data_IF_311005789330
#
_entry.id   IF_311005789330
#
_cell.length_a   1.000
_cell.length_b   1.000
_cell.length_c   1.000
_cell.angle_alpha   90.00
_cell.angle_beta   90.00
_cell.angle_gamma   90.00
#
_symmetry.space_group_name_H-M   'P 1'
#
loop_
_entity.id
_entity.type
_entity.pdbx_description
1 polymer ?
#
# COMPACT_ATOMS: atom_id res chain seq x y z
N UNK A 1 28.81 19.44 -0.36
CA UNK A 1 27.94 18.49 -0.66
C UNK A 1 27.20 17.84 -2.21
N UNK A 2 27.08 18.67 -3.32
CA UNK A 2 26.62 18.29 -4.27
C UNK A 2 27.65 17.17 -5.20
N UNK A 3 29.14 16.80 -4.85
CA UNK A 3 30.05 16.25 -5.46
C UNK A 3 29.59 15.14 -5.33
N UNK A 4 28.94 14.53 -4.20
CA UNK A 4 28.42 13.55 -3.75
C UNK A 4 27.36 13.19 -3.73
N UNK A 5 26.18 13.71 -3.98
CA UNK A 5 24.96 13.44 -4.49
C UNK A 5 25.24 13.15 -5.80
N UNK A 6 25.73 13.63 -6.66
CA UNK A 6 25.90 13.64 -8.26
C UNK A 6 26.56 12.27 -8.28
N UNK A 7 27.42 11.57 -7.77
CA UNK A 7 27.86 10.62 -7.87
C UNK A 7 26.97 9.28 -7.51
N UNK A 8 26.10 9.60 -6.18
CA UNK A 8 25.12 8.86 -5.40
C UNK A 8 23.84 8.72 -6.60
N UNK A 9 23.52 9.84 -7.46
CA UNK A 9 22.24 9.90 -8.15
C UNK A 9 23.35 9.09 -9.70
N UNK A 10 24.55 9.11 -10.15
CA UNK A 10 24.95 8.70 -10.90
C UNK A 10 24.93 6.87 -10.74
N UNK A 11 25.29 6.52 -10.02
CA UNK A 11 25.22 4.93 -9.69
C UNK A 11 23.51 4.68 -9.55
N UNK A 12 22.82 5.11 -8.66
CA UNK A 12 21.41 4.68 -8.85
C UNK A 12 20.59 5.16 -10.52
N UNK A 13 21.05 5.73 -11.19
CA UNK A 13 20.96 5.83 -12.66
C UNK A 13 21.26 4.64 -13.60
N UNK A 14 22.01 4.00 -12.28
CA UNK A 14 22.49 2.45 -13.51
C UNK A 14 21.87 1.17 -13.08
N UNK A 15 20.45 0.69 -13.93
CA UNK A 15 19.44 -0.22 -13.88
C UNK A 15 19.73 -1.50 -13.01
N UNK A 16 21.18 -1.88 -13.84
CA UNK A 16 22.08 -2.86 -13.20
C UNK A 16 22.11 -2.89 -11.37
N UNK A 17 22.61 -1.40 -11.17
CA UNK A 17 23.13 -1.52 -9.93
C UNK A 17 21.67 -1.25 -8.92
N UNK A 18 21.12 -0.60 -9.42
CA UNK A 18 19.74 -0.37 -8.74
C UNK A 18 18.67 -1.75 -8.57
N UNK A 19 19.10 -2.62 -9.76
CA UNK A 19 18.25 -4.19 -9.51
C UNK A 19 18.97 -4.73 -8.39
N UNK A 20 20.15 -4.82 -8.25
CA UNK A 20 21.13 -5.03 -7.17
C UNK A 20 20.68 -4.89 -5.52
N UNK A 21 20.38 -3.65 -6.15
CA UNK A 21 20.38 -2.94 -4.44
C UNK A 21 18.84 -3.15 -3.71
N UNK A 22 17.70 -3.20 -5.16
CA UNK A 22 16.39 -3.33 -4.93
C UNK A 22 15.94 -4.89 -4.61
N UNK A 23 16.15 -5.66 -5.47
CA UNK A 23 16.61 -7.13 -5.09
C UNK A 23 16.23 -7.97 -3.57
N UNK A 24 16.47 -7.47 -2.90
CA UNK A 24 16.64 -8.14 -1.68
C UNK A 24 15.11 -7.28 -0.77
N UNK A 25 14.78 -5.79 -1.42
CA UNK A 25 13.23 -5.91 -1.00
C UNK A 25 12.48 -5.54 -1.67
N UNK A 26 12.17 -6.75 -2.78
CA UNK A 26 11.42 -6.66 -3.33
C UNK A 26 10.04 -7.06 -3.41
N UNK A 27 9.82 -7.86 -2.13
CA UNK A 27 8.45 -8.28 -1.74
C UNK A 27 8.06 -7.30 -0.97
N UNK A 28 8.68 -6.37 0.06
CA UNK A 28 8.38 -5.58 0.46
C UNK A 28 7.42 -4.07 -0.70
N UNK A 29 8.98 -3.81 -1.82
CA UNK A 29 8.01 -3.13 -2.57
C UNK A 29 6.82 -3.41 -3.54
N UNK A 30 6.44 -4.57 -3.28
CA UNK A 30 5.23 -5.49 -3.92
C UNK A 30 4.09 -5.08 -3.14
N UNK A 31 4.34 -5.55 -1.38
CA UNK A 31 3.36 -5.28 -0.36
C UNK A 31 3.08 -3.89 -0.12
N UNK A 32 4.22 -2.90 -0.36
CA UNK A 32 3.98 -1.72 0.24
C UNK A 32 2.80 -0.80 -1.68
N UNK A 33 2.88 -1.21 -2.52
CA UNK A 33 2.37 -1.02 -3.42
C UNK A 33 0.67 -1.57 -3.69
N UNK A 34 0.83 -2.61 -3.20
CA UNK A 34 -0.24 -3.46 -3.44
C UNK A 34 -1.04 -4.11 -2.38
N UNK A 35 -2.29 -4.49 -2.34
CA UNK A 35 -3.21 -4.88 -0.94
C UNK A 35 -3.03 -6.35 -1.30
N UNK A 36 -2.96 -7.41 -0.42
CA UNK A 36 -3.35 -8.67 -0.93
C UNK A 36 -4.22 -9.60 -0.43
N UNK A 37 -5.12 -8.75 -0.73
CA UNK A 37 -6.32 -9.83 0.22
C UNK A 37 -6.67 -11.18 0.12
N UNK A 38 -6.25 -11.34 -1.28
CA UNK A 38 -6.44 -13.21 -1.75
C UNK A 38 -5.34 -13.79 -2.15
N UNK A 39 -4.28 -12.98 -1.64
CA UNK A 39 -2.98 -13.54 -2.39
C UNK A 39 -1.72 -13.45 -1.24
N UNK A 40 -1.05 -14.32 -1.49
CA UNK A 40 -0.19 -14.57 -0.41
C UNK A 40 1.40 -14.51 -1.79
N UNK A 41 2.18 -13.64 -1.39
CA UNK A 41 3.53 -13.50 -1.61
C UNK A 41 4.24 -15.17 -0.96
N UNK A 42 4.56 -15.95 -1.84
CA UNK A 42 5.51 -16.65 -1.58
C UNK A 42 7.35 -16.72 -1.73
N UNK A 43 7.19 -16.48 -2.95
CA UNK A 43 8.71 -16.42 -2.98
C UNK A 43 8.86 -14.72 -4.16
N UNK A 44 10.01 -14.48 -4.13
CA UNK A 44 10.18 -13.52 -5.32
C UNK A 44 11.58 -14.29 -6.62
N UNK A 45 11.11 -14.56 -7.29
CA UNK A 45 12.07 -15.04 -8.65
C UNK A 45 12.71 -14.39 -9.17
N UNK A 46 12.69 -12.84 -9.50
CA UNK A 46 13.58 -11.75 -10.28
C UNK A 46 12.49 -10.97 -10.09
N UNK A 47 13.66 -9.62 -9.90
CA UNK A 47 13.46 -8.13 -10.00
C UNK A 47 14.28 -7.53 -11.08
N UNK A 48 13.41 -6.90 -12.26
CA UNK A 48 13.99 -6.02 -13.42
C UNK A 48 13.68 -4.88 -13.23
N UNK A 49 14.64 -3.86 -13.87
CA UNK A 49 14.84 -2.32 -13.32
C UNK A 49 14.14 -2.40 -15.13
N UNK A 50 13.05 -1.76 -15.29
CA UNK A 50 12.66 -1.57 -17.30
C UNK A 50 13.13 -0.38 -17.26
N UNK A 51 13.37 0.68 -16.66
CA UNK A 51 13.56 2.20 -16.68
C UNK A 51 13.79 3.03 -16.08
N UNK A 52 14.64 3.75 -15.42
CA UNK A 52 15.30 4.54 -14.74
C UNK A 52 15.09 6.43 -14.84
N UNK A 53 14.41 6.95 -14.52
CA UNK A 53 14.38 8.77 -14.19
C UNK A 53 15.03 9.14 -13.91
N UNK A 54 16.15 10.14 -13.36
CA UNK A 54 16.70 10.76 -12.47
C UNK A 54 15.83 12.08 -12.60
N UNK A 55 15.70 12.77 -11.31
CA UNK A 55 14.99 14.13 -11.10
C UNK A 55 13.73 14.06 -11.56
N UNK A 56 12.81 13.09 -11.24
CA UNK A 56 11.26 13.39 -11.69
C UNK A 56 10.49 14.21 -10.95
N UNK A 57 9.64 15.44 -11.18
CA UNK A 57 8.66 15.83 -10.85
C UNK A 57 7.40 14.90 -10.69
N UNK A 58 7.36 15.69 -9.15
CA UNK A 58 5.95 15.05 -9.02
C UNK A 58 5.18 16.24 -8.39
N UNK A 59 4.16 16.50 -9.62
CA UNK A 59 2.99 18.19 -8.88
C UNK A 59 1.75 17.04 -7.85
N UNK A 60 1.63 17.65 -7.02
CA UNK A 60 0.38 17.90 -6.46
C UNK A 60 -1.07 17.81 -6.95
N UNK A 61 -1.98 16.54 -7.38
CA UNK A 61 -2.90 17.06 -7.72
C UNK A 61 -4.04 17.76 -6.67
N UNK A 62 -3.59 19.22 -6.67
CA UNK A 62 -4.93 19.92 -6.08
C UNK A 62 -6.05 19.97 -6.74
N UNK A 63 -7.11 20.18 -6.26
CA UNK A 63 -8.71 19.99 -6.84
C UNK A 63 -8.51 21.47 -6.93
N UNK A 64 -8.54 21.89 -8.43
CA UNK A 64 -8.61 23.47 -8.58
C UNK A 64 -9.66 23.94 -8.84
N UNK A 65 -10.53 24.83 -8.12
CA UNK A 65 -11.77 25.32 -8.09
C UNK A 65 -11.87 26.80 -8.73
N UNK A 66 -12.18 26.74 -10.22
CA UNK A 66 -12.55 28.26 -10.58
C UNK A 66 -14.07 28.48 -10.59
N UNK A 67 -14.43 30.02 -10.62
CA UNK A 67 -15.52 30.42 -11.03
C UNK A 67 -15.47 31.28 -12.45
N UNK A 68 -15.93 30.63 -13.06
CA UNK A 68 -16.51 31.42 -14.19
C UNK A 68 -17.93 32.20 -14.30
N UNK A 69 -18.01 33.73 -14.12
CA UNK A 69 -19.14 34.19 -13.99
C UNK A 69 -18.86 35.27 -15.24
N UNK A 70 -20.49 35.50 -16.06
CA UNK A 70 -20.68 36.35 -17.43
C UNK A 70 -21.95 36.89 -16.61
N UNK A 71 -21.92 38.33 -16.62
CA UNK A 71 -23.25 39.20 -16.13
C UNK A 71 -23.81 39.61 -17.89
N UNK A 72 -24.93 38.79 -17.96
CA UNK A 72 -25.73 38.88 -19.26
C UNK A 72 -26.69 40.48 -19.09
N UNK A 73 -26.80 41.19 -19.60
CA UNK A 73 -26.64 41.63 -21.50
C UNK A 73 -25.84 42.70 -21.35
N UNK A 74 -24.51 41.96 -20.85
CA UNK A 74 -23.82 43.23 -21.08
C UNK A 74 -22.33 43.02 -21.90
N UNK A 75 -21.44 43.37 -22.64
CA UNK A 75 -20.52 43.13 -23.68
C UNK A 75 -19.24 42.71 -22.59
N UNK A 76 -18.53 41.71 -22.97
CA UNK A 76 -17.41 41.29 -23.09
C UNK A 76 -16.30 41.69 -21.82
N UNK A 77 -17.44 41.45 -20.55
CA UNK A 77 -16.29 41.41 -19.35
C UNK A 77 -17.00 39.35 -18.58
N UNK A 78 -15.78 38.94 -18.66
CA UNK A 78 -15.41 37.67 -17.64
C UNK A 78 -14.80 37.80 -16.60
N UNK A 79 -15.62 37.74 -15.45
CA UNK A 79 -14.49 37.41 -14.27
C UNK A 79 -14.44 36.09 -14.31
N UNK A 80 -12.66 35.88 -14.22
CA UNK A 80 -12.09 34.64 -14.08
C UNK A 80 -11.61 34.71 -12.41
N UNK A 81 -12.18 34.61 -11.52
CA UNK A 81 -11.39 34.45 -10.29
C UNK A 81 -10.80 33.02 -10.11
N UNK A 82 -9.13 33.23 -9.61
CA UNK A 82 -8.96 32.03 -9.52
C UNK A 82 -7.83 32.01 -7.90
N UNK A 83 -8.33 30.77 -7.42
CA UNK A 83 -7.78 30.92 -5.68
C UNK A 83 -7.08 29.41 -6.08
N UNK A 84 -5.62 29.10 -5.91
CA UNK A 84 -4.83 27.90 -6.03
C UNK A 84 -3.59 28.60 -5.87
N UNK A 85 -2.76 28.18 -4.60
CA UNK A 85 -1.25 28.52 -4.56
C UNK A 85 -0.27 27.51 -6.21
N UNK A 86 0.50 27.79 -6.69
CA UNK A 86 1.47 27.19 -7.28
C UNK A 86 2.25 26.15 -6.50
N UNK A 87 1.38 24.74 -6.13
CA UNK A 87 2.19 24.01 -5.24
C UNK A 87 3.48 23.85 -5.92
N UNK A 88 4.88 23.93 -5.56
CA UNK A 88 6.48 23.70 -5.95
C UNK A 88 6.21 21.97 -6.30
N UNK A 89 6.60 21.72 -7.51
CA UNK A 89 6.87 20.46 -7.66
C UNK A 89 7.47 19.44 -6.29
N UNK A 90 7.47 18.59 -6.05
CA UNK A 90 7.92 17.90 -5.33
C UNK A 90 8.87 16.73 -5.93
N UNK A 91 10.29 16.36 -5.62
CA UNK A 91 11.16 15.90 -6.72
C UNK A 91 11.58 14.66 -6.22
N UNK A 92 11.51 13.94 -6.87
CA UNK A 92 12.08 12.24 -6.83
C UNK A 92 13.46 12.07 -7.76
N UNK A 93 14.11 12.11 -6.60
CA UNK A 93 15.63 11.59 -7.16
C UNK A 93 15.76 10.83 -8.46
N UNK A 94 15.19 9.19 -7.99
CA UNK A 94 15.20 8.56 -8.92
C UNK A 94 14.00 7.47 -9.03
N UNK A 95 13.37 7.72 -10.22
CA UNK A 95 12.30 6.84 -10.51
C UNK A 95 12.66 5.67 -11.18
N UNK A 96 11.81 4.64 -10.60
CA UNK A 96 12.60 3.54 -11.33
C UNK A 96 11.20 2.34 -11.51
N UNK A 97 10.99 2.06 -12.77
CA UNK A 97 10.01 1.21 -13.51
C UNK A 97 10.81 -0.48 -13.04
N UNK A 98 10.20 -0.88 -12.18
CA UNK A 98 10.27 -2.50 -12.02
C UNK A 98 9.07 -3.19 -12.62
N UNK A 99 9.99 -4.40 -12.90
CA UNK A 99 9.13 -5.94 -13.03
C UNK A 99 9.67 -6.76 -12.02
N UNK A 100 8.20 -7.42 -11.03
CA UNK A 100 8.94 -8.39 -10.24
C UNK A 100 8.09 -9.56 -10.35
N UNK A 101 8.56 -10.66 -10.54
CA UNK A 101 8.26 -12.11 -11.10
C UNK A 101 8.39 -12.71 -9.25
N UNK A 102 7.13 -12.82 -8.93
CA UNK A 102 6.49 -13.92 -7.90
C UNK A 102 5.90 -14.91 -8.35
N UNK A 103 5.96 -15.75 -7.19
CA UNK A 103 5.05 -16.97 -7.06
C UNK A 103 4.46 -16.67 -5.82
N UNK A 104 3.21 -16.29 -6.17
CA UNK A 104 2.03 -16.24 -5.09
C UNK A 104 0.90 -17.68 -4.83
N UNK A 105 0.60 -17.43 -3.77
CA UNK A 105 -0.83 -18.58 -3.83
C UNK A 105 -1.98 -17.51 -3.99
N UNK A 106 -2.64 -17.91 -4.59
CA UNK A 106 -4.12 -16.93 -5.13
C UNK A 106 -5.02 -17.86 -3.96
N UNK A 107 -5.76 -17.41 -2.88
CA UNK A 107 -6.69 -18.22 -2.22
C UNK A 107 -7.98 -18.45 -3.30
N UNK A 108 -8.07 -19.55 -3.83
CA UNK A 108 -9.33 -19.87 -4.59
C UNK A 108 -10.79 -19.63 -3.57
N UNK A 109 -10.49 -19.14 -2.73
CA UNK A 109 -11.86 -18.08 -1.77
C UNK A 109 -12.97 -19.08 -1.99
N UNK A 110 -13.67 -20.17 -2.40
CA UNK A 110 -14.77 -20.80 -2.80
C UNK A 110 -15.69 -20.80 -1.13
N UNK A 111 -16.97 -20.67 -2.12
CA UNK A 111 -17.81 -21.14 -1.30
C UNK A 111 -18.81 -22.61 -1.60
N UNK A 112 -18.21 -23.99 -0.80
CA UNK A 112 -18.76 -24.85 -1.46
C UNK A 112 -20.35 -25.10 -1.20
N UNK A 113 -20.90 -24.43 -0.55
CA UNK A 113 -22.37 -24.42 -0.07
C UNK A 113 -22.52 -23.21 0.86
N UNK A 114 -24.10 -23.16 0.64
CA UNK A 114 -24.67 -21.81 1.39
C UNK A 114 -26.05 -22.17 1.78
N UNK A 115 -26.16 -22.31 2.99
CA UNK A 115 -27.86 -22.65 3.35
C UNK A 115 -28.14 -21.66 4.36
N UNK A 116 -29.10 -20.75 4.16
CA UNK A 116 -29.77 -20.07 4.78
C UNK A 116 -30.95 -20.96 5.30
N UNK A 117 -31.33 -21.05 6.56
CA UNK A 117 -31.99 -21.57 7.40
C UNK A 117 -33.01 -20.83 8.18
N UNK A 118 -34.71 -20.14 8.02
CA UNK A 118 -35.13 -19.37 8.82
C UNK A 118 -35.30 -20.16 10.50
N UNK A 119 -35.17 -19.72 11.38
CA UNK A 119 -35.26 -20.41 12.81
C UNK A 119 -36.48 -19.44 13.47
N UNK A 120 -37.79 -20.77 12.99
CA UNK A 120 -39.21 -20.34 13.61
C UNK A 120 -39.35 -21.31 14.73
N UNK A 121 -38.83 -22.03 15.74
CA UNK A 121 -39.31 -22.87 16.12
C UNK A 121 -37.81 -22.90 17.43
N UNK A 122 -38.16 -21.86 18.41
CA UNK A 122 -37.39 -22.00 19.72
C UNK A 122 -38.08 -21.56 20.85
N UNK A 123 -38.41 -22.24 22.11
CA UNK A 123 -39.42 -22.18 23.45
C UNK A 123 -38.46 -21.38 24.37
N UNK A 124 -37.20 -21.26 24.17
CA UNK A 124 -36.18 -20.98 25.06
C UNK A 124 -35.17 -20.60 24.74
N UNK A 125 -34.69 -19.62 25.49
CA UNK A 125 -33.06 -18.91 24.93
C UNK A 125 -31.74 -19.62 24.63
N UNK A 126 -31.67 -20.89 25.50
CA UNK A 126 -30.96 -22.16 25.33
C UNK A 126 -31.21 -22.64 23.71
N UNK A 127 -32.46 -22.42 23.52
CA UNK A 127 -32.25 -23.08 22.16
C UNK A 127 -32.45 -22.82 20.65
N UNK A 128 -32.74 -21.43 21.15
CA UNK A 128 -31.76 -20.20 20.40
C UNK A 128 -30.23 -20.39 20.54
N UNK A 129 -29.79 -20.29 21.45
CA UNK A 129 -28.01 -20.26 21.19
C UNK A 129 -27.83 -21.80 21.02
N UNK A 130 -28.24 -22.87 21.28
CA UNK A 130 -27.97 -23.80 20.31
C UNK A 130 -28.00 -24.06 19.01
N UNK A 131 -29.14 -22.99 18.59
CA UNK A 131 -29.30 -22.88 16.72
C UNK A 131 -28.06 -22.13 16.78
N UNK A 132 -27.71 -20.98 17.10
CA UNK A 132 -26.76 -20.09 16.98
C UNK A 132 -25.49 -20.12 17.77
N UNK A 133 -24.36 -21.22 17.45
CA UNK A 133 -23.61 -21.46 18.20
C UNK A 133 -22.25 -20.77 18.48
N UNK A 134 -21.89 -19.88 17.82
CA UNK A 134 -21.38 -18.74 17.43
C UNK A 134 -21.62 -17.16 17.70
N UNK A 135 -23.15 -17.25 17.96
CA UNK A 135 -23.50 -16.00 18.63
C UNK A 135 -23.34 -15.62 19.94
N UNK A 136 -22.79 -14.25 20.31
CA UNK A 136 -22.70 -14.08 22.13
C UNK A 136 -24.15 -13.42 21.90
N UNK A 137 -25.54 -14.39 22.10
CA UNK A 137 -26.75 -14.11 22.73
C UNK A 137 -26.76 -12.91 24.00
N UNK A 138 -26.16 -13.40 24.78
CA UNK A 138 -26.66 -11.89 25.67
C UNK A 138 -25.80 -10.27 25.61
N UNK A 139 -25.00 -9.92 24.58
CA UNK A 139 -24.63 -9.12 23.94
C UNK A 139 -25.07 -8.24 22.85
N UNK A 140 -26.13 -9.39 22.04
CA UNK A 140 -26.82 -9.53 20.95
C UNK A 140 -27.96 -8.43 21.61
N UNK A 141 -29.26 -9.24 22.65
CA UNK A 141 -30.13 -9.54 23.47
C UNK A 141 -29.86 -7.67 23.89
N UNK A 142 -28.74 -7.36 24.75
CA UNK A 142 -28.53 -6.11 25.32
C UNK A 142 -28.54 -4.84 24.63
N UNK A 143 -27.98 -5.10 23.27
CA UNK A 143 -27.78 -4.06 22.43
C UNK A 143 -28.91 -3.56 21.48
N UNK A 144 -30.32 -4.50 21.62
CA UNK A 144 -31.56 -5.00 21.03
C UNK A 144 -32.16 -4.58 21.83
N UNK A 145 -32.27 -4.32 23.32
CA UNK A 145 -33.51 -4.02 24.16
C UNK A 145 -33.95 -5.24 24.65
N UNK A 146 -33.54 -6.15 24.00
CA UNK A 146 -34.55 -7.36 24.11
C UNK A 146 -34.11 -8.05 25.88
N UNK A 147 -35.40 -8.64 26.85
CA UNK A 147 -34.85 -9.08 27.58
C UNK A 147 -35.67 -10.92 28.05
N UNK A 148 -36.89 -11.07 26.93
CA UNK A 148 -37.15 -12.20 27.07
C UNK A 148 -37.22 -13.16 25.77
N UNK A 149 -37.30 -14.20 25.75
CA UNK A 149 -37.45 -15.40 24.73
C UNK A 149 -38.83 -14.67 23.90
N UNK A 150 -40.15 -14.41 24.12
CA UNK A 150 -40.96 -13.51 23.28
C UNK A 150 -40.57 -12.13 22.84
N UNK A 151 -39.72 -11.38 23.54
CA UNK A 151 -39.07 -9.95 22.79
C UNK A 151 -38.30 -10.59 21.70
N UNK A 152 -37.58 -11.72 21.85
CA UNK A 152 -36.49 -11.99 20.64
C UNK A 152 -37.59 -12.45 19.57
N UNK A 153 -38.99 -13.37 19.99
CA UNK A 153 -39.64 -13.97 18.63
C UNK A 153 -40.52 -12.63 18.09
N UNK A 154 -40.70 -11.78 18.49
CA UNK A 154 -41.60 -10.61 18.17
C UNK A 154 -40.24 -9.59 17.41
N UNK A 155 -39.22 -9.62 17.77
CA UNK A 155 -38.44 -8.42 17.12
C UNK A 155 -37.65 -8.77 15.68
N UNK A 156 -38.36 -10.39 14.99
CA UNK A 156 -38.29 -10.60 13.78
C UNK A 156 -37.80 -12.11 13.46
N UNK A 157 -37.74 -12.02 12.41
CA UNK A 157 -37.33 -13.30 11.90
C UNK A 157 -35.79 -13.66 11.51
N UNK A 158 -35.12 -14.91 12.42
CA UNK A 158 -34.00 -14.72 12.48
C UNK A 158 -33.51 -15.95 11.10
N UNK A 159 -32.66 -15.34 10.24
CA UNK A 159 -32.09 -16.27 9.37
C UNK A 159 -30.76 -16.96 10.04
N UNK A 160 -30.21 -17.99 9.92
CA UNK A 160 -29.42 -19.01 10.30
C UNK A 160 -28.35 -18.97 8.92
N UNK A 161 -27.25 -18.46 8.59
CA UNK A 161 -26.33 -18.92 7.37
C UNK A 161 -24.99 -19.50 7.59
N UNK A 162 -25.68 -20.61 7.01
CA UNK A 162 -24.45 -21.82 7.19
C UNK A 162 -23.79 -21.42 6.23
N UNK A 163 -22.38 -21.38 5.83
CA UNK A 163 -21.62 -21.32 5.08
C UNK A 163 -20.36 -22.49 5.10
N UNK A 164 -20.25 -23.41 4.16
CA UNK A 164 -19.19 -23.81 4.05
C UNK A 164 -18.52 -23.79 2.81
N UNK A 165 -17.13 -23.55 3.53
CA UNK A 165 -15.77 -23.25 2.53
C UNK A 165 -15.83 -24.67 2.04
N UNK A 166 -14.93 -24.48 0.61
CA UNK A 166 -14.02 -24.91 -0.10
C UNK A 166 -12.80 -25.35 0.45
N UNK A 167 -12.72 -26.57 0.32
CA UNK A 167 -11.13 -26.78 1.31
C UNK A 167 -10.18 -26.60 -0.05
N UNK A 168 -8.91 -25.71 -0.11
CA UNK A 168 -8.25 -25.03 -1.41
C UNK A 168 -7.36 -26.42 -1.33
N UNK A 169 -6.67 -26.14 -2.56
CA UNK A 169 -6.03 -27.30 -3.11
C UNK A 169 -4.44 -27.46 -2.61
N UNK A 170 -4.14 -27.98 -2.20
CA UNK A 170 -2.68 -28.33 -2.19
C UNK A 170 -1.86 -27.35 -2.70
N UNK A 171 -0.80 -26.52 -2.54
CA UNK A 171 -0.06 -25.34 -3.27
C UNK A 171 0.99 -25.32 -3.90
N UNK A 172 0.72 -25.66 -5.53
CA UNK A 172 2.36 -26.04 -5.91
C UNK A 172 2.81 -24.94 -6.41
N UNK A 173 3.51 -24.26 -5.90
CA UNK A 173 4.78 -23.41 -6.59
C UNK A 173 5.40 -23.54 -7.88
N UNK A 174 5.83 -25.07 -8.32
CA UNK A 174 5.90 -24.75 -9.59
C UNK A 174 4.78 -24.58 -11.01
N UNK A 175 3.74 -24.62 -10.03
CA UNK A 175 2.58 -24.39 -11.00
C UNK A 175 2.68 -23.17 -11.79
N UNK A 176 2.52 -22.76 -13.84
CA UNK A 176 2.28 -21.68 -14.16
C UNK A 176 1.04 -20.57 -13.76
N UNK A 177 0.30 -20.79 -13.08
CA UNK A 177 -0.68 -20.29 -12.69
C UNK A 177 -0.30 -19.14 -11.62
N UNK A 178 0.93 -19.66 -10.59
CA UNK A 178 0.75 -19.26 -9.63
C UNK A 178 2.19 -18.46 -9.82
N UNK A 179 2.30 -18.19 -11.07
CA UNK A 179 3.50 -16.95 -11.57
C UNK A 179 2.76 -15.35 -11.72
N UNK A 180 3.64 -14.88 -11.57
CA UNK A 180 3.16 -13.35 -11.99
C UNK A 180 4.29 -12.17 -11.87
N UNK A 181 3.63 -11.02 -12.82
CA UNK A 181 5.07 -10.26 -12.90
C UNK A 181 4.30 -9.19 -12.82
N UNK A 182 4.49 -8.56 -11.62
CA UNK A 182 3.70 -7.26 -11.27
C UNK A 182 4.66 -6.39 -11.35
N UNK A 183 4.36 -4.97 -11.99
CA UNK A 183 4.69 -3.81 -12.05
C UNK A 183 4.73 -2.98 -10.67
N UNK A 184 5.76 -2.39 -10.84
CA UNK A 184 6.27 -1.73 -9.43
C UNK A 184 6.22 -0.36 -9.76
N UNK A 185 6.74 0.69 -9.31
CA UNK A 185 7.11 2.42 -9.83
C UNK A 185 7.89 2.27 -8.01
N UNK A 186 9.13 2.16 -8.49
CA UNK A 186 9.83 2.74 -6.89
C UNK A 186 10.16 4.05 -6.80
N UNK A 187 9.93 4.97 -5.93
CA UNK A 187 10.49 6.33 -6.14
C UNK A 187 11.85 6.19 -5.12
N UNK A 188 12.78 6.44 -5.62
CA UNK A 188 14.00 6.75 -4.73
C UNK A 188 14.25 8.53 -4.49
N UNK A 189 14.30 8.37 -3.39
CA UNK A 189 14.75 9.54 -2.08
C UNK A 189 16.22 9.29 -1.75
N UNK A 190 17.24 10.13 -2.05
CA UNK A 190 18.94 10.25 -1.47
C UNK A 190 18.78 11.10 -0.63
N UNK A 191 18.98 10.35 0.48
CA UNK A 191 19.16 10.81 2.16
C UNK A 191 21.14 10.83 2.57
N UNK A 192 21.12 11.64 3.65
CA UNK A 192 22.22 11.60 3.98
C UNK A 192 22.15 10.75 5.32
N UNK A 193 23.25 9.64 5.78
CA UNK A 193 23.09 8.76 6.63
C UNK A 193 22.85 9.70 8.19
N UNK A 194 23.35 10.73 8.47
CA UNK A 194 23.18 11.65 9.24
C UNK A 194 21.72 12.23 9.66
N UNK A 195 21.16 12.54 8.37
CA UNK A 195 20.03 12.92 8.54
C UNK A 195 18.70 12.03 7.80
N UNK A 196 18.19 10.44 8.51
CA UNK A 196 17.32 9.52 8.55
C UNK A 196 16.27 10.30 8.56
N UNK A 197 15.72 11.37 9.32
CA UNK A 197 14.97 12.13 9.38
C UNK A 197 14.40 12.90 7.87
N UNK A 198 15.13 13.56 7.38
CA UNK A 198 15.39 14.13 6.50
C UNK A 198 14.81 13.76 5.22
N UNK A 199 15.37 12.00 4.81
CA UNK A 199 14.86 10.75 3.83
C UNK A 199 13.40 10.50 4.18
N UNK A 200 13.03 10.75 5.22
CA UNK A 200 11.50 10.10 5.94
C UNK A 200 10.74 11.39 5.58
N UNK A 201 11.23 13.05 5.71
CA UNK A 201 10.12 13.71 5.23
C UNK A 201 9.95 14.06 4.21
N UNK A 202 11.05 13.68 3.14
CA UNK A 202 10.85 13.98 2.01
C UNK A 202 10.22 12.66 1.19
N UNK A 203 10.30 11.82 1.66
CA UNK A 203 9.57 10.86 1.02
C UNK A 203 8.42 10.37 1.04
N UNK A 204 7.92 11.19 2.11
CA UNK A 204 6.25 11.39 2.69
C UNK A 204 5.58 12.59 1.60
N UNK A 205 6.61 13.62 1.84
CA UNK A 205 5.94 14.32 0.42
C UNK A 205 5.84 14.12 -0.69
N UNK A 206 7.00 13.01 -1.21
CA UNK A 206 6.66 12.22 -2.84
C UNK A 206 5.02 11.39 -2.31
N UNK A 207 4.89 11.11 -1.37
CA UNK A 207 3.82 10.14 -1.20
C UNK A 207 2.47 11.17 -1.20
N UNK A 208 2.65 12.26 -0.54
CA UNK A 208 1.58 12.97 -0.69
C UNK A 208 1.34 13.91 -1.68
N UNK A 209 2.15 14.47 -2.82
CA UNK A 209 2.01 14.86 -3.95
C UNK A 209 1.49 13.62 -4.66
N UNK A 210 2.11 12.20 -4.81
CA UNK A 210 1.41 11.08 -5.65
C UNK A 210 -0.08 10.72 -5.36
N UNK A 211 -0.57 11.58 -3.89
CA UNK A 211 -1.41 11.03 -3.55
C UNK A 211 -3.06 11.44 -4.88
N UNK A 212 -3.78 10.73 -5.16
CA UNK A 212 -4.69 10.61 -6.11
C UNK A 212 -3.98 10.44 -7.51
N UNK A 213 -3.39 10.27 -8.02
CA UNK A 213 -2.54 9.93 -8.77
C UNK A 213 -3.48 8.43 -9.52
N UNK A 214 -3.68 8.34 -10.88
CA UNK A 214 -4.53 7.19 -11.38
C UNK A 214 -3.73 5.94 -11.11
N UNK A 215 -4.02 5.01 -10.68
CA UNK A 215 -3.67 3.72 -10.48
C UNK A 215 -3.74 2.72 -11.53
N UNK A 216 -3.01 2.48 -12.45
CA UNK A 216 -3.06 1.36 -13.26
C UNK A 216 -3.85 0.11 -12.68
N UNK A 217 -4.70 -0.83 -13.48
CA UNK A 217 -5.09 -2.04 -12.76
C UNK A 217 -4.26 -2.70 -13.07
N UNK A 218 -4.12 -4.11 -12.07
CA UNK A 218 -3.08 -4.77 -12.14
C UNK A 218 -4.09 -6.34 -12.16
N UNK A 219 -3.44 -7.56 -12.27
CA UNK A 219 -3.88 -8.94 -12.48
C UNK A 219 -3.50 -9.49 -10.67
N UNK A 220 -2.88 -8.94 -10.26
CA UNK A 220 -2.02 -9.65 -8.90
C UNK A 220 -2.45 -8.68 -7.54
N UNK A 221 -3.15 -8.73 -6.68
CA UNK A 221 -3.55 -7.37 -6.00
C UNK A 221 -4.39 -6.58 -6.19
N UNK A 222 -4.89 -5.63 -5.15
CA UNK A 222 -5.53 -4.21 -5.16
C UNK A 222 -4.19 -3.06 -5.81
N UNK A 223 -3.97 -2.30 -6.70
CA UNK A 223 -2.96 -1.48 -6.12
C UNK A 223 -3.43 -0.28 -5.35
N UNK A 224 -2.88 0.13 -4.01
CA UNK A 224 -3.06 0.86 -3.27
C UNK A 224 -2.24 2.48 -3.04
N UNK A 225 -1.42 2.20 -3.89
CA UNK A 225 -0.10 3.56 -4.08
C UNK A 225 0.34 3.16 -4.88
N UNK A 226 0.86 4.82 -5.88
CA UNK A 226 1.46 4.90 -7.12
C UNK A 226 3.04 4.52 -6.71
N UNK A 227 3.45 4.38 -6.04
CA UNK A 227 5.00 4.33 -5.96
C UNK A 227 5.43 3.59 -4.76
N UNK A 228 6.28 2.63 -4.92
CA UNK A 228 6.87 2.08 -3.52
C UNK A 228 8.13 3.13 -3.16
N UNK A 229 7.83 3.31 -2.01
CA UNK A 229 9.19 4.36 -1.42
C UNK A 229 10.42 3.74 -1.01
N UNK A 230 11.80 4.15 -1.53
CA UNK A 230 13.05 3.93 -1.20
C UNK A 230 13.80 5.13 -0.55
N UNK A 231 14.38 5.29 0.47
CA UNK A 231 15.34 5.95 0.70
C UNK A 231 16.96 5.54 0.57
N UNK A 232 17.92 5.84 -0.48
CA UNK A 232 19.32 5.73 -0.27
C UNK A 232 19.96 6.21 -0.09
N UNK A 233 20.68 5.74 0.86
CA UNK A 233 21.96 6.34 1.38
C UNK A 233 23.22 6.32 0.79
N UNK A 234 23.86 6.95 0.55
CA UNK A 234 26.08 7.01 0.09
C UNK A 234 26.27 6.38 1.16
N UNK A 235 27.53 5.85 0.56
CA UNK A 235 28.30 5.11 1.69
C UNK A 235 28.96 6.08 2.81
N UNK A 236 29.38 6.10 3.85
CA UNK A 236 29.39 6.66 4.34
C UNK A 236 31.44 6.84 4.12
N UNK A 237 31.72 8.31 4.07
CA UNK A 237 32.85 8.99 3.71
C UNK A 237 33.79 8.48 5.05
N UNK A 238 35.06 7.89 5.16
CA UNK A 238 35.89 7.59 6.24
C UNK A 238 35.76 9.24 6.57
N UNK A 239 34.81 9.39 7.82
CA UNK A 239 35.30 10.41 8.98
C UNK A 239 35.85 10.04 9.96
N UNK A 240 36.56 10.94 10.69
CA UNK A 240 37.01 10.22 12.30
C UNK A 240 35.76 10.11 12.87
N UNK A 241 35.71 9.10 13.34
CA UNK A 241 34.09 8.68 14.42
C UNK A 241 34.28 9.79 15.27
N UNK A 242 31.99 9.77 14.56
CA UNK A 242 31.70 11.28 15.39
C UNK A 242 31.93 10.76 16.98
N UNK A 243 32.01 12.02 17.75
CA UNK A 243 32.12 11.94 19.16
C UNK A 243 30.41 10.84 19.57
N UNK A 244 29.77 10.80 19.36
CA UNK A 244 28.57 9.92 19.59
C UNK A 244 28.45 9.08 18.67
N UNK A 245 27.85 7.25 19.12
CA UNK A 245 27.85 6.35 18.39
C UNK A 245 26.57 7.23 17.29
N UNK A 246 26.55 7.31 15.72
CA UNK A 246 26.05 7.11 15.01
C UNK A 246 24.73 6.19 15.33
N UNK A 247 23.03 6.12 14.57
CA UNK A 247 22.23 5.28 13.99
C UNK A 247 23.51 4.21 13.29
N UNK A 248 23.49 2.47 13.33
CA UNK A 248 23.86 1.45 12.57
C UNK A 248 22.96 1.34 11.23
N UNK A 249 23.65 0.58 10.72
CA UNK A 249 22.74 0.26 9.17
C UNK A 249 21.31 -0.33 9.69
N UNK A 250 21.34 -1.51 10.46
CA UNK A 250 20.00 -2.62 10.70
C UNK A 250 19.12 -1.50 11.57
N UNK A 251 19.58 -0.13 12.39
CA UNK A 251 18.54 0.33 13.06
C UNK A 251 17.76 1.39 11.84
N UNK A 252 18.66 1.91 10.87
CA UNK A 252 18.15 2.65 9.48
C UNK A 252 17.29 1.86 8.99
N UNK A 253 17.48 1.01 8.48
CA UNK A 253 16.50 -0.40 7.71
C UNK A 253 15.00 -0.37 8.81
N UNK A 254 15.23 -1.06 10.29
CA UNK A 254 14.05 -1.18 10.68
C UNK A 254 13.22 0.19 10.92
N UNK A 255 13.91 1.55 11.40
CA UNK A 255 12.87 2.77 11.30
C UNK A 255 12.24 2.77 10.20
N UNK A 256 12.87 2.90 8.95
CA UNK A 256 12.64 3.08 7.62
C UNK A 256 11.45 1.63 7.53
N UNK A 257 11.68 0.55 7.24
CA UNK A 257 10.47 -0.67 7.31
C UNK A 257 9.16 -0.14 7.91
N UNK A 258 9.33 0.17 9.12
CA UNK A 258 8.18 0.71 10.21
C UNK A 258 7.81 2.22 9.93
N UNK A 259 8.42 2.75 8.88
CA UNK A 259 7.66 3.66 8.19
C UNK A 259 7.29 3.59 6.88
N UNK A 260 7.11 2.49 6.10
CA UNK A 260 6.54 1.99 5.05
C UNK A 260 7.62 2.38 4.07
N UNK A 261 9.02 2.07 4.08
CA UNK A 261 9.98 2.68 3.28
C UNK A 261 10.94 1.39 2.98
N UNK A 262 11.83 1.58 2.32
CA UNK A 262 12.92 0.52 1.78
C UNK A 262 14.14 1.05 1.85
N UNK A 263 15.07 0.49 2.88
CA UNK A 263 16.35 1.10 2.71
C UNK A 263 17.61 0.61 1.59
N UNK A 264 18.34 1.32 0.69
CA UNK A 264 19.30 0.68 0.35
C UNK A 264 20.80 2.10 0.37
N UNK A 265 21.55 1.10 0.43
CA UNK A 265 22.78 1.63 0.75
C UNK A 265 24.20 1.29 -0.34
N UNK A 266 24.37 2.56 -0.47
CA UNK A 266 25.51 2.65 -2.18
C UNK A 266 26.81 1.95 -1.25
N UNK A 267 27.49 1.19 -1.71
CA UNK A 267 28.56 0.71 -1.34
C UNK A 267 29.90 1.33 -2.55
#
# INVERSE_FOLDING_TARGET
MGVIQDRAMARLADPVLLGALLRPRARFLVERTHELEYERIESVAALRVRKVAAQWPVFPLDARRGTWSQVVPGTTLSDFRWEGETAEPVWIDVLAELEIDVVAETDPGGLDSLVVKAVDAYDTLDGFRDQFRFLDLDAFMHSHGLVTVEDLRESGEYLRTEVKLRLPPVFDPGHPANRRTVAVDAAVVVGATDDVAGAVRAARLVAAAARGRPLSPGSFGVRVAPYALVAAFPAPVPLPPPAEPGLTQAQIESLLEGAGMAAVFLT
#
